data_IF_218225119779
#
_entry.id   IF_218225119779
#
_cell.length_a   1.000
_cell.length_b   1.000
_cell.length_c   1.000
_cell.angle_alpha   90.00
_cell.angle_beta   90.00
_cell.angle_gamma   90.00
#
_symmetry.space_group_name_H-M   'P 1'
#
loop_
_entity.id
_entity.type
_entity.pdbx_description
1 polymer ?
#
# COMPACT_ATOMS: atom_id res chain seq x y z
N UNK A 1 9.44 24.60 17.22
CA UNK A 1 9.09 23.49 15.98
C UNK A 1 9.60 22.54 15.91
N UNK A 2 8.52 21.54 15.30
CA UNK A 2 9.01 19.72 15.02
C UNK A 2 9.38 19.43 13.81
N UNK A 3 10.71 18.79 13.54
CA UNK A 3 11.10 19.30 12.51
C UNK A 3 10.64 18.10 11.51
N UNK A 4 10.93 18.47 10.11
CA UNK A 4 10.20 17.48 8.89
C UNK A 4 10.59 15.99 9.22
N UNK A 5 11.03 15.31 10.04
CA UNK A 5 11.40 13.97 10.02
C UNK A 5 10.53 13.87 11.15
N UNK A 6 9.85 14.52 11.85
CA UNK A 6 8.89 14.26 12.92
C UNK A 6 7.55 14.29 12.10
N UNK A 7 7.01 14.72 11.14
CA UNK A 7 6.00 14.42 10.81
C UNK A 7 6.04 13.32 9.47
N UNK A 8 7.18 13.35 9.05
CA UNK A 8 7.22 11.42 8.38
C UNK A 8 6.71 10.58 9.36
N UNK A 9 7.51 10.65 10.48
CA UNK A 9 7.24 9.64 11.73
C UNK A 9 6.09 9.44 12.25
N UNK A 10 5.24 10.60 12.56
CA UNK A 10 3.79 10.82 13.25
C UNK A 10 3.18 10.78 11.77
N UNK A 11 3.07 11.04 10.93
CA UNK A 11 2.53 10.76 9.18
C UNK A 11 2.18 9.18 9.03
N UNK A 12 3.21 8.08 9.58
CA UNK A 12 3.83 6.77 9.10
C UNK A 12 2.81 6.02 10.43
N UNK A 13 2.87 6.39 11.72
CA UNK A 13 1.73 6.23 12.59
C UNK A 13 0.16 6.41 12.94
N UNK A 14 0.18 7.17 12.46
CA UNK A 14 -1.29 7.48 12.12
C UNK A 14 -1.62 6.80 10.97
N UNK A 15 -0.98 6.59 9.85
CA UNK A 15 -1.72 6.05 8.81
C UNK A 15 -1.80 4.36 9.14
N UNK A 16 -0.81 3.87 9.70
CA UNK A 16 -0.97 2.62 10.28
C UNK A 16 -2.16 2.11 11.71
N UNK A 17 -2.32 3.15 12.31
CA UNK A 17 -3.80 3.28 12.85
C UNK A 17 -5.03 3.19 12.29
N UNK A 18 -4.94 3.89 11.12
CA UNK A 18 -5.49 4.07 11.15
C UNK A 18 -6.36 2.74 9.40
N UNK A 19 -5.28 2.25 9.28
CA UNK A 19 -5.10 0.98 8.38
C UNK A 19 -5.99 0.09 9.79
N UNK A 20 -5.83 0.06 10.96
CA UNK A 20 -5.81 -1.13 12.05
C UNK A 20 -7.39 -1.22 12.58
N UNK A 21 -8.00 0.44 12.36
CA UNK A 21 -9.39 0.61 12.65
C UNK A 21 -10.46 0.17 11.24
N UNK A 22 -9.58 -0.02 10.25
CA UNK A 22 -10.08 -0.48 8.53
C UNK A 22 -10.16 -1.72 8.42
N UNK A 23 -9.83 -2.40 9.45
CA UNK A 23 -8.94 -4.28 9.35
C UNK A 23 -10.50 -4.32 9.32
N UNK A 24 -10.81 -5.45 8.74
CA UNK A 24 -12.28 -6.47 9.56
C UNK A 24 -12.03 -7.02 10.70
N UNK A 25 -12.93 -7.71 11.21
CA UNK A 25 -12.72 -8.36 12.66
C UNK A 25 -12.78 -9.63 12.00
N UNK A 26 -12.36 -10.54 13.31
CA UNK A 26 -11.58 -11.90 12.92
C UNK A 26 -12.84 -12.75 12.36
N UNK A 27 -12.72 -13.64 11.36
CA UNK A 27 -13.89 -14.35 10.62
C UNK A 27 -14.76 -14.00 9.55
N UNK A 28 -14.71 -12.46 9.33
CA UNK A 28 -15.61 -11.61 8.69
C UNK A 28 -15.09 -12.52 7.45
N UNK A 29 -16.32 -12.41 6.30
CA UNK A 29 -15.63 -12.75 5.23
C UNK A 29 -14.47 -11.96 4.25
N UNK A 30 -13.93 -12.20 3.26
CA UNK A 30 -13.20 -11.44 2.83
C UNK A 30 -13.95 -10.71 1.56
N UNK A 31 -13.42 -9.41 0.78
CA UNK A 31 -14.43 -8.21 0.55
C UNK A 31 -13.68 -7.71 -0.70
N UNK A 32 -12.99 -8.32 -1.30
CA UNK A 32 -11.75 -7.98 -2.38
C UNK A 32 -12.90 -8.60 -3.43
N UNK A 33 -12.79 -8.07 -4.74
CA UNK A 33 -13.37 -7.97 -6.07
C UNK A 33 -15.17 -8.64 -5.95
N UNK A 34 -15.98 -7.96 -4.80
CA UNK A 34 -17.66 -7.95 -4.57
C UNK A 34 -18.23 -7.00 -5.53
N UNK A 35 -17.45 -6.97 -6.29
CA UNK A 35 -18.50 -5.66 -7.49
C UNK A 35 -18.66 -4.28 -7.07
N UNK A 36 -18.03 -3.85 -5.74
CA UNK A 36 -18.51 -2.76 -5.03
C UNK A 36 -16.98 -1.59 -5.27
N UNK A 37 -15.75 -2.16 -5.69
CA UNK A 37 -14.85 -1.62 -5.98
C UNK A 37 -14.22 -0.67 -4.63
N UNK A 38 -14.40 -1.81 -3.48
CA UNK A 38 -13.89 -1.42 -1.71
C UNK A 38 -12.98 -2.57 -1.52
N UNK A 39 -11.92 -1.56 -0.66
CA UNK A 39 -10.91 -1.96 0.05
C UNK A 39 -11.75 -2.35 1.49
N UNK A 40 -11.98 -3.09 2.14
CA UNK A 40 -12.15 -3.16 3.34
C UNK A 40 -14.20 -2.38 3.45
N UNK A 41 -13.82 -1.77 3.96
CA UNK A 41 -15.29 -0.22 3.85
C UNK A 41 -15.83 0.36 3.32
N UNK A 42 -14.28 1.17 2.15
CA UNK A 42 -14.09 2.19 1.69
C UNK A 42 -14.02 1.75 -0.01
N UNK A 43 -14.56 2.43 -0.60
CA UNK A 43 -14.21 2.35 -2.05
C UNK A 43 -12.41 3.12 -2.22
N UNK A 44 -11.82 2.70 -3.35
CA UNK A 44 -10.71 3.01 -3.66
C UNK A 44 -9.89 4.45 -3.49
N UNK A 45 -10.74 4.98 -4.02
CA UNK A 45 -10.59 6.54 -4.30
C UNK A 45 -10.97 7.51 -2.99
N UNK A 46 -11.50 6.94 -1.93
CA UNK A 46 -11.74 7.55 -0.60
C UNK A 46 -11.05 6.87 0.45
N UNK A 47 -10.63 5.62 0.43
CA UNK A 47 -9.61 5.09 0.91
C UNK A 47 -7.67 5.98 0.53
N UNK A 48 -7.80 6.15 -0.64
CA UNK A 48 -7.04 6.79 -0.77
C UNK A 48 -6.46 8.24 -0.42
N UNK A 49 -7.47 9.09 -0.59
CA UNK A 49 -7.87 10.79 0.15
C UNK A 49 -7.39 10.24 2.02
N UNK A 50 -8.05 9.06 2.29
CA UNK A 50 -8.13 9.52 3.62
C UNK A 50 -7.04 9.19 4.40
N UNK A 51 -5.73 8.00 3.74
CA UNK A 51 -4.23 7.67 3.94
C UNK A 51 -3.57 8.34 3.77
N UNK A 52 -3.89 9.17 2.25
CA UNK A 52 -2.88 10.40 2.45
C UNK A 52 -3.08 11.71 3.19
N UNK A 53 -4.20 12.22 3.48
CA UNK A 53 -4.15 13.26 4.61
C UNK A 53 -3.66 12.87 5.82
N UNK A 54 -3.48 11.71 6.28
CA UNK A 54 -2.76 11.00 7.26
C UNK A 54 -1.57 11.08 7.57
N UNK A 55 -0.95 10.34 6.14
CA UNK A 55 0.37 10.16 5.92
C UNK A 55 1.42 11.62 5.40
N UNK A 56 0.64 12.25 5.10
CA UNK A 56 1.01 13.79 4.33
C UNK A 56 1.19 14.92 5.62
N UNK A 57 0.15 14.88 6.52
CA UNK A 57 -0.03 16.17 6.97
C UNK A 57 1.01 16.27 7.97
N UNK A 58 1.48 17.95 7.78
CA UNK A 58 2.26 18.91 8.10
C UNK A 58 3.37 18.70 7.11
N UNK A 59 3.30 17.68 6.08
CA UNK A 59 4.18 17.52 5.21
C UNK A 59 4.16 18.24 3.63
N UNK A 60 3.00 18.69 3.66
CA UNK A 60 2.53 19.05 1.96
C UNK A 60 0.99 20.38 2.49
N UNK A 61 0.77 21.24 2.03
CA UNK A 61 0.08 22.46 2.16
C UNK A 61 -1.25 21.54 2.52
N UNK A 62 -2.42 22.08 2.98
CA UNK A 62 -3.60 21.58 3.34
C UNK A 62 -4.33 21.28 2.33
N UNK A 63 -4.26 22.61 1.37
CA UNK A 63 -4.57 21.94 0.20
C UNK A 63 -4.41 20.84 -0.60
N UNK A 64 -3.60 20.40 -0.35
CA UNK A 64 -2.94 18.85 -1.65
C UNK A 64 -3.10 17.53 -0.68
N UNK A 65 -3.84 17.57 0.89
CA UNK A 65 -4.21 16.42 1.51
C UNK A 65 -5.59 15.95 0.91
N UNK A 66 -4.95 14.54 0.36
CA UNK A 66 -6.19 13.51 0.01
C UNK A 66 -6.34 13.90 -1.33
N UNK A 67 -5.61 14.84 -2.32
CA UNK A 67 -6.04 15.57 -3.47
C UNK A 67 -4.70 14.59 -4.50
N UNK A 68 -5.02 13.92 -5.39
CA UNK A 68 -4.16 13.65 -6.19
C UNK A 68 -3.31 14.50 -6.86
N UNK A 69 -1.91 14.98 -7.26
CA UNK A 69 -0.90 15.69 -7.66
C UNK A 69 -1.32 16.98 -8.70
N UNK A 70 -1.75 16.30 -9.32
CA UNK A 70 -2.20 16.47 -11.12
C UNK A 70 -1.05 16.56 -12.32
N UNK A 71 -0.36 17.90 -12.25
CA UNK A 71 0.79 18.03 -13.05
C UNK A 71 1.96 18.59 -12.07
N UNK A 72 1.67 18.62 -10.45
CA UNK A 72 2.97 18.80 -10.03
C UNK A 72 3.59 17.97 -9.69
N UNK A 73 4.93 18.00 -9.57
CA UNK A 73 6.39 16.71 -9.51
C UNK A 73 5.54 16.13 -8.11
N UNK A 74 6.32 14.96 -7.65
CA UNK A 74 6.37 14.26 -6.45
C UNK A 74 7.70 14.04 -5.98
N UNK A 75 7.66 14.47 -4.81
CA UNK A 75 8.61 14.67 -3.86
C UNK A 75 9.22 13.31 -3.25
N UNK A 76 8.89 12.20 -3.14
CA UNK A 76 9.21 10.99 -2.92
C UNK A 76 9.58 10.07 -4.10
N UNK A 77 10.25 8.93 -3.83
CA UNK A 77 10.26 7.98 -4.58
C UNK A 77 11.20 8.10 -5.61
N UNK A 78 12.58 8.73 -6.24
CA UNK A 78 12.75 9.22 -6.97
C UNK A 78 13.62 7.97 -7.57
N UNK A 79 13.95 7.18 -6.70
CA UNK A 79 14.51 5.84 -7.17
C UNK A 79 13.96 4.89 -8.21
N UNK A 80 12.51 5.40 -8.42
CA UNK A 80 11.70 4.29 -9.16
C UNK A 80 11.58 4.85 -10.70
N UNK A 81 12.42 5.55 -11.34
CA UNK A 81 12.67 6.43 -12.32
C UNK A 81 11.24 7.97 -12.39
N UNK A 82 11.05 8.22 -13.33
CA UNK A 82 10.01 9.32 -13.94
C UNK A 82 8.70 8.70 -13.25
N UNK A 83 7.84 9.26 -12.96
CA UNK A 83 6.14 9.64 -12.58
C UNK A 83 5.71 10.01 -13.63
N UNK A 84 4.54 9.20 -14.09
CA UNK A 84 3.52 9.26 -15.03
C UNK A 84 3.16 10.83 -15.28
N UNK A 85 2.74 11.53 -16.06
CA UNK A 85 2.12 12.58 -16.32
C UNK A 85 0.88 13.14 -15.47
N UNK A 86 0.95 14.08 -14.90
CA UNK A 86 -0.47 14.81 -13.98
C UNK A 86 -1.44 13.65 -14.72
N UNK A 87 -2.23 14.68 -15.74
CA UNK A 87 -3.29 13.94 -16.96
C UNK A 87 -3.58 12.48 -16.35
N UNK A 88 -2.75 11.62 -16.60
CA UNK A 88 -2.67 9.86 -16.81
C UNK A 88 -2.87 9.65 -15.41
N UNK A 89 -2.61 10.60 -13.97
CA UNK A 89 -3.07 9.71 -12.86
C UNK A 89 -4.44 9.96 -12.58
N UNK A 90 -5.31 10.50 -13.00
CA UNK A 90 -6.64 10.26 -12.62
C UNK A 90 -7.22 9.11 -13.71
N UNK A 91 -6.61 9.31 -14.48
CA UNK A 91 -7.77 7.86 -15.69
C UNK A 91 -7.01 6.72 -15.16
N UNK A 92 -5.60 6.54 -14.46
CA UNK A 92 -4.69 5.16 -13.86
C UNK A 92 -5.96 4.99 -12.36
N UNK A 93 -5.91 6.09 -11.83
CA UNK A 93 -6.97 5.46 -10.57
C UNK A 93 -8.19 5.21 -10.48
N UNK A 94 -8.85 5.59 -11.92
CA UNK A 94 -10.26 5.49 -12.45
C UNK A 94 -10.10 3.65 -12.71
N UNK A 95 -9.09 3.53 -13.70
CA UNK A 95 -8.91 2.11 -14.28
C UNK A 95 -8.39 1.50 -12.73
N UNK A 96 -7.99 1.07 -12.02
CA UNK A 96 -7.74 0.32 -10.76
C UNK A 96 -8.62 0.28 -9.65
N UNK A 97 -9.72 1.31 -9.99
CA UNK A 97 -11.08 1.55 -9.22
C UNK A 97 -11.90 0.32 -9.62
N UNK A 98 -12.07 0.44 -11.35
CA UNK A 98 -12.50 -0.78 -11.70
C UNK A 98 -12.25 -1.63 -11.64
N UNK A 99 -11.00 -2.08 -11.89
CA UNK A 99 -10.03 -3.51 -11.18
C UNK A 99 -10.60 -3.89 -9.95
N UNK A 100 -10.48 -3.54 -8.95
CA UNK A 100 -10.78 -3.32 -7.43
C UNK A 100 -12.20 -4.23 -7.06
N UNK A 101 -12.94 -3.58 -8.29
CA UNK A 101 -14.51 -4.00 -8.08
C UNK A 101 -14.64 -5.38 -9.03
N UNK A 102 -14.03 -5.54 -9.78
CA UNK A 102 -14.09 -6.51 -10.77
C UNK A 102 -13.35 -7.99 -10.96
N UNK A 103 -12.18 -7.82 -10.22
CA UNK A 103 -11.33 -8.72 -10.33
C UNK A 103 -11.88 -9.78 -9.16
N UNK A 104 -11.82 -11.26 -10.15
CA UNK A 104 -11.40 -12.24 -9.31
C UNK A 104 -10.41 -12.77 -8.48
N UNK A 105 -9.41 -12.47 -8.65
CA UNK A 105 -7.54 -12.57 -8.70
C UNK A 105 -7.43 -12.55 -7.34
N UNK A 106 -6.59 -13.76 -6.33
CA UNK A 106 -6.32 -13.91 -4.90
C UNK A 106 -5.92 -12.32 -4.38
N UNK A 107 -6.65 -12.18 -3.12
CA UNK A 107 -6.33 -11.16 -2.56
C UNK A 107 -4.90 -10.60 -2.57
N UNK A 108 -3.94 -11.63 -2.25
CA UNK A 108 -2.49 -11.06 -1.98
C UNK A 108 -2.00 -10.96 -3.62
N UNK A 109 -2.79 -10.71 -4.76
CA UNK A 109 -2.53 -10.71 -6.29
C UNK A 109 -2.83 -9.82 -6.37
N UNK A 110 -3.95 -8.64 -5.89
CA UNK A 110 -4.60 -7.50 -6.02
C UNK A 110 -3.63 -6.51 -5.23
N UNK A 111 -3.46 -7.03 -3.98
CA UNK A 111 -2.41 -6.46 -3.25
C UNK A 111 -1.45 -5.68 -3.63
N UNK A 112 -0.60 -6.98 -3.91
CA UNK A 112 0.94 -6.56 -5.07
C UNK A 112 0.58 -5.81 -6.13
N UNK A 113 -0.68 -6.07 -6.72
CA UNK A 113 -0.80 -5.10 -7.85
C UNK A 113 -0.95 -3.59 -7.42
N UNK A 114 -2.13 -3.49 -6.48
CA UNK A 114 -2.37 -2.32 -6.16
C UNK A 114 -0.97 -1.49 -5.55
N UNK A 115 -0.15 -2.40 -4.80
CA UNK A 115 1.25 -1.71 -4.45
C UNK A 115 1.80 -1.48 -5.28
N UNK A 116 2.40 -2.12 -6.58
CA UNK A 116 3.26 -1.70 -7.34
C UNK A 116 2.70 -0.34 -8.36
N UNK A 117 1.39 -0.40 -8.48
CA UNK A 117 0.66 0.61 -9.60
C UNK A 117 0.87 2.20 -8.34
N UNK A 118 0.49 1.79 -7.38
CA UNK A 118 0.43 3.20 -6.41
C UNK A 118 1.81 3.76 -6.55
N UNK A 119 2.90 2.98 -6.22
CA UNK A 119 4.67 3.04 -5.93
C UNK A 119 4.68 3.62 -7.30
N UNK A 120 4.30 3.16 -8.51
CA UNK A 120 4.50 3.53 -9.91
C UNK A 120 4.21 4.72 -10.38
N UNK A 121 3.22 4.92 -9.66
CA UNK A 121 1.98 6.16 -10.19
C UNK A 121 1.91 7.35 -9.34
N UNK A 122 3.10 7.46 -8.41
CA UNK A 122 2.87 8.16 -7.29
C UNK A 122 1.49 9.17 -7.36
N UNK A 123 0.64 9.02 -7.12
CA UNK A 123 -0.82 9.80 -7.30
C UNK A 123 -0.63 11.30 -6.42
N UNK A 124 0.19 11.55 -5.62
CA UNK A 124 0.51 12.64 -4.39
C UNK A 124 2.27 12.88 -4.60
N UNK A 125 1.98 14.56 -3.99
CA UNK A 125 3.06 14.87 -3.96
C UNK A 125 4.35 14.69 -3.33
N UNK A 126 3.66 13.84 -2.02
CA UNK A 126 4.31 12.92 -0.87
C UNK A 126 3.53 11.99 -0.51
N UNK A 127 4.71 11.32 0.26
CA UNK A 127 3.79 10.01 0.91
C UNK A 127 3.14 8.95 0.68
N UNK A 128 4.05 8.82 -0.89
CA UNK A 128 2.96 7.37 -2.11
C UNK A 128 3.94 6.51 -1.11
N UNK A 129 5.02 5.83 -1.10
CA UNK A 129 5.29 4.81 -0.27
C UNK A 129 4.47 4.58 1.24
N UNK A 130 4.18 5.42 2.02
CA UNK A 130 3.14 5.11 3.59
C UNK A 130 1.88 4.53 2.93
N UNK A 131 1.55 5.35 1.91
CA UNK A 131 -0.23 5.22 1.50
C UNK A 131 0.02 3.79 0.51
N UNK A 132 0.91 3.30 -0.27
CA UNK A 132 1.04 2.07 -0.98
C UNK A 132 1.00 1.07 -0.31
N UNK A 133 1.79 0.83 0.82
CA UNK A 133 1.75 -0.29 2.00
C UNK A 133 0.70 -0.07 2.43
N UNK A 134 0.36 1.12 3.19
CA UNK A 134 -0.71 0.98 3.73
C UNK A 134 -2.38 0.33 3.29
N UNK A 135 -2.84 0.98 1.88
CA UNK A 135 -3.02 -0.02 0.43
C UNK A 135 -2.92 -1.71 0.68
N UNK A 136 -2.10 -2.17 0.28
CA UNK A 136 -1.62 -3.36 0.52
C UNK A 136 -2.01 -4.00 1.71
N UNK A 137 -1.62 -3.54 3.02
CA UNK A 137 -1.91 -4.22 4.09
C UNK A 137 -3.31 -4.03 4.50
N UNK A 138 -4.17 -3.46 4.00
CA UNK A 138 -5.77 -3.83 4.31
C UNK A 138 -6.01 -4.56 3.11
N UNK A 139 -5.29 -4.47 1.81
CA UNK A 139 -6.31 -5.36 1.34
C UNK A 139 -5.75 -6.39 1.25
N UNK A 140 -4.87 -7.10 1.89
CA UNK A 140 -4.66 -8.56 2.17
C UNK A 140 -4.97 -8.67 3.53
N UNK A 141 -5.76 -7.92 4.33
CA UNK A 141 -6.55 -8.69 5.63
C UNK A 141 -8.20 -8.52 5.13
N UNK A 142 -8.24 -7.03 4.34
CA UNK A 142 -10.21 -7.14 3.97
C UNK A 142 -10.26 -8.54 3.16
N UNK A 143 -9.15 -8.72 2.12
CA UNK A 143 -9.71 -10.02 1.39
C UNK A 143 -9.49 -10.90 2.04
N UNK A 144 -9.09 -10.96 3.67
CA UNK A 144 -9.08 -12.29 3.82
C UNK A 144 -8.01 -13.35 4.49
N UNK A 145 -7.06 -12.91 3.58
CA UNK A 145 -5.09 -13.45 3.59
C UNK A 145 -5.07 -13.53 4.58
N UNK A 146 -5.07 -12.22 5.65
CA UNK A 146 -4.37 -12.19 6.89
C UNK A 146 -5.62 -11.28 7.25
N UNK A 147 -6.68 -11.81 7.89
CA UNK A 147 -7.62 -11.24 8.68
C UNK A 147 -7.03 -10.26 10.15
N UNK A 148 -5.88 -11.00 10.68
CA UNK A 148 -5.28 -10.63 11.98
C UNK A 148 -3.87 -9.24 11.99
N UNK A 149 -3.74 -9.21 10.60
CA UNK A 149 -2.63 -8.12 9.95
C UNK A 149 -1.62 -8.55 10.66
N UNK A 150 -1.31 -9.90 11.18
CA UNK A 150 -0.40 -10.28 11.54
C UNK A 150 1.17 -10.78 10.53
N UNK A 151 1.09 -10.82 9.63
CA UNK A 151 1.78 -10.96 8.41
C UNK A 151 2.46 -9.51 8.43
N UNK A 152 3.67 -8.95 8.88
CA UNK A 152 3.99 -7.94 9.05
C UNK A 152 4.84 -7.84 7.62
N UNK A 153 4.35 -7.96 6.24
CA UNK A 153 5.24 -7.76 4.87
C UNK A 153 6.48 -6.69 5.30
N UNK A 154 6.02 -5.98 5.97
CA UNK A 154 6.91 -4.37 6.26
C UNK A 154 7.98 -4.68 6.70
N UNK A 155 8.24 -5.27 7.27
CA UNK A 155 9.79 -5.82 8.27
C UNK A 155 10.49 -6.88 7.78
N UNK A 156 9.75 -7.53 6.60
CA UNK A 156 11.02 -8.38 5.80
C UNK A 156 11.76 -7.16 4.67
N UNK A 157 10.81 -6.00 3.74
CA UNK A 157 10.87 -4.98 2.82
C UNK A 157 11.94 -4.07 3.38
N UNK A 158 12.11 -3.97 5.16
CA UNK A 158 12.77 -3.43 6.07
C UNK A 158 14.22 -4.02 5.79
N UNK A 159 14.24 -5.17 5.84
CA UNK A 159 16.01 -5.94 6.18
C UNK A 159 16.43 -6.39 4.74
N UNK A 160 15.80 -5.99 3.42
CA UNK A 160 16.35 -5.63 2.31
C UNK A 160 15.40 -4.30 1.73
N UNK A 161 16.02 -3.37 2.33
CA UNK A 161 15.14 -1.99 1.48
C UNK A 161 15.76 -1.89 -0.14
N UNK A 162 16.94 -1.97 -0.44
CA UNK A 162 17.35 -2.14 -1.93
C UNK A 162 16.72 -2.99 -2.67
N UNK A 163 16.50 -4.10 -1.81
CA UNK A 163 15.64 -5.07 -3.31
C UNK A 163 14.45 -4.52 -3.63
N UNK A 164 13.69 -4.13 -2.39
CA UNK A 164 12.32 -3.99 -2.41
C UNK A 164 12.29 -2.32 -3.23
N UNK A 165 13.22 -1.61 -3.43
CA UNK A 165 12.79 -0.19 -3.96
C UNK A 165 13.40 -0.71 -5.39
N UNK A 166 14.69 -1.90 -6.00
CA UNK A 166 14.82 -2.13 -7.43
C UNK A 166 13.84 -3.15 -8.00
N UNK A 167 13.25 -4.66 -6.86
CA UNK A 167 11.81 -4.44 -7.91
C UNK A 167 10.58 -3.67 -8.19
N UNK A 168 10.55 -2.78 -7.11
CA UNK A 168 9.74 -1.97 -7.36
C UNK A 168 9.48 -0.98 -8.46
N UNK A 169 10.79 -0.70 -8.97
CA UNK A 169 11.30 0.17 -10.15
C UNK A 169 11.25 -1.07 -11.71
N UNK A 170 11.65 -2.27 -11.12
CA UNK A 170 11.06 -3.35 -12.69
C UNK A 170 9.71 -3.05 -12.64
N UNK A 171 8.86 -3.15 -11.34
CA UNK A 171 7.36 -3.27 -11.93
C UNK A 171 6.88 -2.05 -13.03
N UNK A 172 7.39 -1.09 -12.21
CA UNK A 172 6.92 0.40 -12.65
C UNK A 172 7.15 0.39 -14.34
N UNK A 173 8.05 -0.38 -14.81
CA UNK A 173 9.01 -0.63 -16.61
C UNK A 173 7.24 -1.06 -17.40
N UNK A 174 6.63 -1.85 -16.54
CA UNK A 174 5.63 -3.02 -17.10
C UNK A 174 6.04 -3.86 -18.15
N UNK A 175 7.21 -4.33 -17.48
CA UNK A 175 7.52 -5.83 -18.40
C UNK A 175 7.36 -6.99 -17.16
N UNK A 176 6.80 -7.93 -18.60
CA UNK A 176 6.47 -9.09 -17.45
C UNK A 176 7.10 -9.69 -16.78
N UNK A 177 8.46 -10.53 -16.97
CA UNK A 177 8.94 -10.84 -16.07
C UNK A 177 9.58 -10.12 -14.86
N UNK A 178 9.44 -8.86 -14.66
CA UNK A 178 10.01 -7.84 -13.37
C UNK A 178 8.43 -7.49 -13.00
N UNK A 179 7.67 -7.62 -13.67
CA UNK A 179 6.12 -7.81 -12.83
C UNK A 179 5.86 -9.17 -12.23
N UNK A 180 5.83 -10.34 -13.09
CA UNK A 180 6.49 -11.38 -11.90
C UNK A 180 7.26 -11.58 -10.94
N UNK A 181 8.67 -10.92 -10.96
CA UNK A 181 9.34 -10.80 -9.61
C UNK A 181 8.61 -10.03 -8.64
N UNK A 182 7.72 -8.95 -8.86
CA UNK A 182 7.68 -7.77 -7.60
C UNK A 182 6.16 -8.62 -7.32
N UNK A 183 5.44 -9.71 -8.08
CA UNK A 183 4.41 -10.23 -6.78
C UNK A 183 5.32 -11.65 -6.48
N UNK A 184 5.87 -12.08 -6.75
CA UNK A 184 7.05 -12.98 -5.90
C UNK A 184 7.17 -11.88 -4.39
N UNK A 185 7.98 -11.25 -4.99
CA UNK A 185 8.59 -10.59 -3.80
C UNK A 185 7.29 -10.09 -2.60
N UNK A 186 6.24 -9.49 -3.37
CA UNK A 186 5.18 -9.53 -2.39
C UNK A 186 4.84 -10.74 -1.67
N UNK A 187 4.63 -11.73 -2.39
CA UNK A 187 4.18 -13.10 -1.83
C UNK A 187 5.16 -13.71 -0.75
N UNK A 188 6.32 -13.49 -1.23
CA UNK A 188 7.31 -13.92 0.20
C UNK A 188 7.49 -13.13 1.16
N UNK A 189 6.81 -11.84 0.98
CA UNK A 189 7.25 -11.09 1.87
C UNK A 189 6.26 -11.20 3.44
N UNK A 190 4.82 -11.85 2.35
CA UNK A 190 3.71 -11.96 2.95
C UNK A 190 3.90 -13.45 3.82
N UNK A 191 4.46 -14.09 3.07
CA UNK A 191 4.45 -15.38 3.83
C UNK A 191 6.03 -15.49 5.06
N UNK A 192 6.77 -14.84 5.03
CA UNK A 192 7.76 -14.61 5.69
C UNK A 192 7.78 -13.82 6.93
N UNK A 193 6.27 -12.53 6.63
CA UNK A 193 6.11 -11.98 7.36
C UNK A 193 5.05 -12.59 8.75
N UNK A 194 4.56 -13.94 8.28
CA UNK A 194 3.47 -14.60 8.76
C UNK A 194 4.49 -15.95 9.48
N UNK A 195 5.40 -16.20 9.32
CA UNK A 195 6.10 -17.33 9.45
C UNK A 195 6.82 -16.96 10.73
N UNK A 196 7.36 -15.55 10.98
CA UNK A 196 7.92 -14.52 12.49
C UNK A 196 7.30 -14.53 12.99
N UNK A 197 5.68 -14.02 12.70
CA UNK A 197 4.73 -13.97 13.51
C UNK A 197 4.49 -15.14 14.04
N UNK A 198 4.12 -16.42 13.20
CA UNK A 198 3.71 -18.05 14.19
C UNK A 198 5.10 -17.60 15.59
N UNK A 199 6.71 -17.88 14.92
CA UNK A 199 7.86 -18.17 15.61
C UNK A 199 7.36 -17.29 17.16
N UNK A 200 6.73 -16.14 16.86
CA UNK A 200 7.14 -15.47 17.88
C UNK A 200 5.81 -15.90 18.98
N UNK A 201 4.76 -16.02 18.40
CA UNK A 201 3.42 -16.55 19.09
C UNK A 201 3.72 -17.70 20.03
N UNK A 202 4.10 -18.53 19.28
CA UNK A 202 4.86 -19.70 19.70
C UNK A 202 5.97 -19.74 21.14
N UNK A 203 7.06 -18.69 21.11
CA UNK A 203 7.82 -18.28 21.87
C UNK A 203 7.05 -17.69 23.20
N UNK A 204 6.27 -16.95 23.02
CA UNK A 204 5.33 -16.59 23.80
C UNK A 204 4.64 -17.43 24.83
N UNK A 205 3.62 -18.53 24.26
CA UNK A 205 3.58 -19.82 24.88
C UNK A 205 4.39 -20.67 25.83
N UNK A 206 5.66 -20.41 24.96
CA UNK A 206 6.65 -21.26 25.65
C UNK A 206 7.56 -20.78 27.17
N UNK A 207 7.08 -19.85 27.85
CA UNK A 207 7.32 -18.62 28.89
C UNK A 207 6.19 -18.40 29.59
#
# INVERSE_FOLDING_TARGET
AQGPTDDVVRGAVRTHAAVERLMPDLGAPGRVGDGRGTIGPLPLGQLLARLHTLAAAGRVPDEELGRPRGDRPTADLAGLGAAPAGSDVGHRLAVLTELVGRTGAPAGVVAAVLHGELLALRPFTAANGVVARAVARLTVSAGGLDPTGCAVAESVWADAPLVYQATAAGFATGDPDRVAAWLVLCADAVAEGATRSARLADEVLSH
#
